data_IF_074693446971
#
_entry.id   IF_074693446971
#
_cell.length_a   1.000
_cell.length_b   1.000
_cell.length_c   1.000
_cell.angle_alpha   90.00
_cell.angle_beta   90.00
_cell.angle_gamma   90.00
#
_symmetry.space_group_name_H-M   'P 1'
#
loop_
_entity.id
_entity.type
_entity.pdbx_description
1 polymer ?
#
# COMPACT_ATOMS: atom_id res chain seq x y z
N UNK A 1 17.19 -2.52 -57.99
CA UNK A 1 17.21 -1.03 -58.06
C UNK A 1 16.19 -0.96 -59.35
N UNK A 2 15.27 -0.30 -59.01
CA UNK A 2 14.81 1.40 -58.21
C UNK A 2 13.43 1.65 -57.99
N UNK A 3 12.58 1.32 -56.92
CA UNK A 3 12.27 2.57 -56.20
C UNK A 3 11.79 3.31 -57.18
N UNK A 4 9.95 3.30 -57.57
CA UNK A 4 9.33 4.21 -56.30
C UNK A 4 8.05 4.17 -56.90
N UNK A 5 6.36 3.85 -56.08
CA UNK A 5 6.12 4.43 -54.87
C UNK A 5 4.28 4.63 -55.06
N UNK A 6 3.90 4.09 -54.36
CA UNK A 6 2.78 5.21 -53.34
C UNK A 6 1.68 4.08 -52.61
N UNK A 7 0.84 4.31 -51.68
CA UNK A 7 0.01 4.46 -51.30
C UNK A 7 -0.58 2.89 -51.64
N UNK A 8 -0.48 2.11 -49.87
CA UNK A 8 -1.70 1.10 -49.40
C UNK A 8 -1.55 1.05 -48.18
N UNK A 9 -0.99 2.04 -47.12
CA UNK A 9 -0.83 1.28 -45.62
C UNK A 9 -2.39 2.66 -45.06
N UNK A 10 -2.86 1.86 -44.48
CA UNK A 10 -4.32 2.67 -43.76
C UNK A 10 -4.97 3.43 -44.07
N UNK A 11 -6.52 3.06 -43.43
CA UNK A 11 -6.78 3.13 -41.95
C UNK A 11 -7.58 2.38 -41.79
N UNK A 12 -7.54 1.61 -40.79
CA UNK A 12 -7.96 0.49 -39.99
C UNK A 12 -8.33 0.63 -37.96
N UNK A 13 -7.92 2.50 -38.34
CA UNK A 13 -7.82 2.90 -36.69
C UNK A 13 -8.99 3.89 -36.40
N UNK A 14 -10.39 4.17 -37.40
CA UNK A 14 -11.09 5.25 -37.05
C UNK A 14 -12.89 4.72 -37.05
N UNK A 15 -12.86 3.40 -36.84
CA UNK A 15 -13.84 2.57 -36.45
C UNK A 15 -14.23 1.88 -34.95
N UNK A 16 -13.09 2.00 -33.99
CA UNK A 16 -13.00 1.50 -32.92
C UNK A 16 -13.28 2.71 -32.02
N UNK A 17 -13.46 4.15 -32.33
CA UNK A 17 -13.55 4.93 -31.24
C UNK A 17 -15.08 5.42 -31.02
N UNK A 18 -16.01 5.19 -32.05
CA UNK A 18 -17.43 5.21 -31.85
C UNK A 18 -18.34 4.81 -30.98
N UNK A 19 -18.30 3.56 -30.87
CA UNK A 19 -19.03 2.37 -29.93
C UNK A 19 -18.97 2.26 -28.84
N UNK A 20 -18.08 2.97 -28.02
CA UNK A 20 -18.55 2.76 -26.25
C UNK A 20 -19.21 4.17 -26.21
N UNK A 21 -20.72 4.21 -26.57
CA UNK A 21 -21.87 4.80 -26.12
C UNK A 21 -21.42 4.77 -24.18
N UNK A 22 -20.78 6.34 -24.12
CA UNK A 22 -20.71 6.19 -22.39
C UNK A 22 -22.07 6.50 -22.27
N UNK A 23 -22.90 5.48 -21.46
CA UNK A 23 -23.97 5.83 -20.83
C UNK A 23 -22.81 6.14 -19.20
N UNK A 24 -23.48 7.53 -19.27
CA UNK A 24 -23.06 8.92 -18.35
C UNK A 24 -24.29 7.45 -17.42
N UNK A 25 -23.53 7.04 -16.53
CA UNK A 25 -24.08 6.59 -15.36
C UNK A 25 -24.11 7.39 -14.75
N UNK A 26 -25.91 7.44 -14.21
CA UNK A 26 -26.12 8.83 -13.41
C UNK A 26 -26.19 7.79 -11.19
N UNK A 27 -25.21 7.20 -11.64
CA UNK A 27 -24.60 7.11 -10.39
C UNK A 27 -23.93 7.42 -9.73
N UNK A 28 -23.54 7.83 -8.27
CA UNK A 28 -22.77 8.45 -7.17
C UNK A 28 -21.47 7.71 -7.79
N UNK A 29 -20.37 8.73 -8.08
CA UNK A 29 -18.57 8.12 -8.10
C UNK A 29 -18.58 8.14 -6.40
N UNK A 30 -17.71 7.13 -6.69
CA UNK A 30 -16.34 7.21 -5.65
C UNK A 30 -14.81 7.62 -6.04
N UNK A 31 -14.40 8.74 -5.61
CA UNK A 31 -13.15 8.65 -6.05
C UNK A 31 -12.42 8.57 -5.03
N UNK A 32 -11.46 7.23 -5.35
CA UNK A 32 -10.14 6.74 -5.01
C UNK A 32 -9.49 7.62 -5.24
N UNK A 33 -8.28 8.08 -3.86
CA UNK A 33 -7.12 9.12 -4.46
C UNK A 33 -5.84 8.08 -3.66
N UNK A 34 -4.93 7.85 -5.00
CA UNK A 34 -3.50 7.17 -4.39
C UNK A 34 -2.48 7.84 -5.11
N UNK A 35 -1.58 8.75 -4.85
CA UNK A 35 -0.39 8.95 -5.60
C UNK A 35 0.80 7.77 -5.64
N UNK A 36 0.76 6.76 -4.67
CA UNK A 36 1.33 5.63 -4.72
C UNK A 36 1.58 4.19 -5.77
N UNK A 37 0.07 4.42 -6.80
CA UNK A 37 0.13 3.37 -7.51
C UNK A 37 0.67 3.82 -8.78
N UNK A 38 1.56 3.36 -9.13
CA UNK A 38 2.44 3.83 -10.33
C UNK A 38 2.44 2.66 -11.59
N UNK A 39 2.26 1.01 -11.05
CA UNK A 39 1.85 0.24 -12.02
C UNK A 39 0.61 -1.17 -11.19
N UNK A 40 0.56 -2.10 -11.84
CA UNK A 40 0.08 -3.20 -11.55
C UNK A 40 0.33 -3.75 -10.33
N UNK A 41 1.31 -3.52 -9.55
CA UNK A 41 2.12 -4.38 -8.56
C UNK A 41 1.80 -3.53 -7.64
N UNK A 42 1.26 -4.15 -6.31
CA UNK A 42 1.44 -3.90 -4.92
C UNK A 42 -0.03 -3.87 -3.93
N UNK A 43 0.37 -3.59 -2.90
CA UNK A 43 -0.86 -3.12 -1.51
C UNK A 43 -2.07 -2.13 -2.17
N UNK A 44 -0.81 -0.82 -2.91
CA UNK A 44 -1.73 0.29 -2.78
C UNK A 44 -2.63 -0.20 -4.06
N UNK A 45 -2.60 -0.60 -5.35
CA UNK A 45 -3.59 -0.96 -6.17
C UNK A 45 -4.90 -1.57 -5.55
N UNK A 46 -4.28 -2.73 -4.70
CA UNK A 46 -5.22 -4.07 -4.19
C UNK A 46 -6.24 -3.60 -3.38
N UNK A 47 -5.80 -2.32 -2.82
CA UNK A 47 -6.75 -1.96 -1.99
C UNK A 47 -7.37 -0.94 -2.22
N UNK A 48 -7.03 -0.26 -3.29
CA UNK A 48 -7.59 0.43 -4.09
C UNK A 48 -9.03 0.04 -4.85
N UNK A 49 -8.62 -1.55 -5.22
CA UNK A 49 -9.71 -2.25 -5.91
C UNK A 49 -10.05 -2.92 -4.95
N UNK A 50 -10.05 -3.37 -3.77
CA UNK A 50 -10.79 -4.13 -3.24
C UNK A 50 -11.98 -3.17 -2.75
N UNK A 51 -11.76 -1.66 -1.90
CA UNK A 51 -12.57 -0.83 -1.95
C UNK A 51 -13.59 -0.23 -3.05
N UNK A 52 -12.57 -0.77 -4.43
CA UNK A 52 -13.98 -0.08 -5.51
C UNK A 52 -15.10 -1.06 -5.60
N UNK A 53 -14.67 -2.39 -5.54
CA UNK A 53 -15.24 -3.66 -5.26
C UNK A 53 -16.77 -3.46 -4.02
N UNK A 54 -16.51 -3.19 -3.24
CA UNK A 54 -17.42 -2.75 -2.00
C UNK A 54 -18.43 -1.36 -2.77
N UNK A 55 -17.64 -0.60 -3.06
CA UNK A 55 -18.29 0.64 -3.56
C UNK A 55 -19.10 0.14 -4.73
N UNK A 56 -19.00 -0.65 -5.55
CA UNK A 56 -20.39 -1.30 -6.85
C UNK A 56 -21.14 -1.60 -5.75
N UNK A 57 -20.88 -2.63 -5.26
CA UNK A 57 -21.85 -3.18 -4.19
C UNK A 57 -22.78 -2.39 -4.05
N UNK A 58 -22.42 -1.48 -2.83
CA UNK A 58 -23.31 0.04 -2.25
C UNK A 58 -23.72 0.71 -4.17
N UNK A 59 -23.56 0.29 -4.90
CA UNK A 59 -24.47 1.37 -6.25
C UNK A 59 -23.07 2.62 -6.59
N UNK A 60 -22.50 2.63 -5.92
CA UNK A 60 -21.08 3.53 -6.69
C UNK A 60 -20.57 2.98 -7.47
N UNK A 61 -19.91 4.57 -8.57
CA UNK A 61 -19.36 4.05 -10.00
C UNK A 61 -17.88 4.58 -9.65
N UNK A 62 -16.52 3.43 -9.16
CA UNK A 62 -15.67 3.55 -8.46
C UNK A 62 -14.89 4.56 -9.61
N UNK A 63 -13.53 5.35 -9.00
CA UNK A 63 -12.76 6.03 -10.23
C UNK A 63 -11.50 5.94 -9.12
N UNK A 64 -10.45 5.83 -9.81
CA UNK A 64 -8.85 5.53 -9.06
C UNK A 64 -8.31 6.66 -9.82
N UNK A 65 -7.81 7.50 -8.62
CA UNK A 65 -7.03 8.60 -9.58
C UNK A 65 -6.00 7.97 -9.17
N UNK A 66 -4.66 8.20 -9.66
CA UNK A 66 -3.80 7.34 -9.70
C UNK A 66 -1.97 8.38 -9.97
N UNK A 67 -1.03 7.89 -9.88
CA UNK A 67 0.03 8.64 -10.29
C UNK A 67 -0.14 8.84 -11.78
N UNK A 68 0.85 9.67 -12.65
CA UNK A 68 0.93 9.99 -14.14
C UNK A 68 1.63 9.05 -14.75
N UNK A 69 2.62 7.95 -13.95
CA UNK A 69 3.19 6.71 -14.08
C UNK A 69 2.45 5.42 -14.37
N UNK A 70 1.13 5.56 -14.06
CA UNK A 70 0.57 4.29 -14.44
C UNK A 70 -0.19 4.50 -15.44
N UNK A 71 0.24 3.33 -16.48
CA UNK A 71 -0.06 3.45 -18.14
C UNK A 71 -0.89 1.98 -18.64
N UNK A 72 -1.59 1.46 -17.55
CA UNK A 72 -2.24 0.09 -17.48
C UNK A 72 -3.42 -0.15 -17.25
N UNK A 73 -4.30 -1.40 -17.83
CA UNK A 73 -5.34 -1.54 -17.74
C UNK A 73 -5.77 -2.35 -15.88
N UNK A 74 -6.68 -2.12 -15.42
CA UNK A 74 -6.73 -3.19 -14.29
C UNK A 74 -8.19 -3.22 -13.75
N UNK A 75 -8.51 -4.35 -14.31
CA UNK A 75 -10.02 -4.48 -14.55
C UNK A 75 -10.69 -4.01 -15.23
N UNK A 76 -12.17 -4.05 -14.52
CA UNK A 76 -13.12 -2.78 -15.01
C UNK A 76 -12.77 -1.35 -14.18
N UNK A 77 -11.81 -1.01 -13.02
CA UNK A 77 -11.27 0.14 -12.88
C UNK A 77 -11.18 0.81 -13.77
N UNK A 78 -11.83 2.33 -13.13
CA UNK A 78 -11.44 3.63 -14.16
C UNK A 78 -10.50 4.06 -13.58
N UNK A 79 -9.22 4.03 -14.05
CA UNK A 79 -8.01 4.58 -13.45
C UNK A 79 -7.28 6.06 -14.44
N UNK A 80 -7.56 6.96 -13.64
CA UNK A 80 -7.22 8.49 -14.06
C UNK A 80 -5.60 8.86 -13.56
N UNK A 81 -4.43 9.00 -14.38
CA UNK A 81 -3.20 9.17 -14.29
C UNK A 81 -3.16 10.75 -14.04
N UNK A 82 -3.12 10.96 -12.71
CA UNK A 82 -3.19 12.76 -12.33
C UNK A 82 -2.64 13.14 -11.90
N UNK A 83 -1.56 12.51 -10.34
CA UNK A 83 -0.95 12.89 -9.68
C UNK A 83 1.26 13.01 -10.28
N UNK A 84 1.44 13.78 -10.33
CA UNK A 84 3.14 13.90 -10.75
C UNK A 84 3.68 13.98 -9.44
N UNK A 85 3.41 13.41 -8.47
CA UNK A 85 4.48 13.48 -7.36
C UNK A 85 3.80 12.21 -7.13
N UNK A 86 4.71 11.48 -6.07
CA UNK A 86 4.31 9.92 -5.56
C UNK A 86 5.42 9.91 -4.05
N UNK A 87 5.16 9.61 -3.12
CA UNK A 87 6.04 9.20 -1.72
C UNK A 87 6.23 10.25 -0.83
N UNK A 88 5.19 10.93 -0.61
CA UNK A 88 4.65 11.76 0.26
C UNK A 88 5.11 11.30 1.88
N UNK A 89 5.03 10.29 1.74
CA UNK A 89 5.40 9.70 3.31
C UNK A 89 7.02 9.85 3.70
N UNK A 90 7.83 10.20 3.17
CA UNK A 90 9.01 11.00 2.91
C UNK A 90 9.14 12.07 3.88
N UNK A 91 8.50 12.68 3.97
CA UNK A 91 8.28 14.13 4.87
C UNK A 91 7.21 14.25 5.75
N UNK A 92 6.94 12.51 6.06
CA UNK A 92 5.56 12.43 7.53
C UNK A 92 6.78 12.57 8.18
N UNK A 93 5.75 12.63 9.71
CA UNK A 93 6.21 12.91 10.73
C UNK A 93 6.09 11.01 11.66
N UNK A 94 5.16 10.35 11.05
CA UNK A 94 5.36 9.24 11.89
C UNK A 94 6.45 8.43 11.26
N UNK A 95 6.47 7.04 11.72
CA UNK A 95 7.77 5.75 12.02
C UNK A 95 8.26 5.37 10.70
N UNK A 96 7.26 5.79 9.73
CA UNK A 96 8.14 5.54 8.09
C UNK A 96 8.36 6.82 7.31
N UNK A 97 8.30 7.80 8.03
CA UNK A 97 9.02 9.14 7.56
C UNK A 97 10.40 9.36 7.55
N UNK A 98 10.86 10.56 7.43
CA UNK A 98 12.08 10.94 7.77
C UNK A 98 11.89 12.65 8.49
N UNK A 99 10.39 12.86 8.55
CA UNK A 99 10.83 14.08 9.03
C UNK A 99 10.84 14.37 10.49
N UNK A 100 11.60 15.67 11.02
CA UNK A 100 11.84 15.69 12.42
C UNK A 100 10.85 16.69 13.03
N UNK A 101 10.50 17.59 12.13
CA UNK A 101 10.21 19.33 11.85
C UNK A 101 8.55 19.13 11.70
N UNK A 102 7.41 19.83 11.80
CA UNK A 102 5.86 20.27 11.41
C UNK A 102 6.50 21.37 10.38
N UNK A 103 5.09 21.11 9.58
CA UNK A 103 5.24 22.13 8.71
C UNK A 103 3.65 22.53 8.15
N UNK A 104 3.79 23.72 7.76
CA UNK A 104 2.44 23.91 7.03
C UNK A 104 2.04 23.98 5.69
N UNK A 105 1.30 24.23 5.79
CA UNK A 105 0.59 24.45 3.76
C UNK A 105 1.29 24.41 2.72
N UNK A 106 2.12 25.38 3.51
CA UNK A 106 3.45 25.76 2.13
C UNK A 106 4.60 24.97 2.35
N UNK A 107 4.66 23.83 3.24
CA UNK A 107 5.81 23.45 3.19
C UNK A 107 6.83 24.05 4.23
N UNK A 108 6.94 25.45 4.78
CA UNK A 108 8.07 25.57 5.66
C UNK A 108 7.39 25.21 6.99
N UNK A 109 9.11 25.13 7.46
CA UNK A 109 9.15 24.24 8.69
C UNK A 109 8.79 25.41 10.09
N UNK A 110 7.73 24.91 10.68
CA UNK A 110 6.70 25.69 11.84
C UNK A 110 6.92 24.86 13.27
N UNK A 111 7.20 25.35 13.92
CA UNK A 111 6.61 24.93 15.80
C UNK A 111 8.75 24.35 16.29
N UNK A 112 9.40 23.90 15.33
CA UNK A 112 10.77 24.14 15.71
C UNK A 112 11.68 24.95 16.52
N UNK A 113 12.87 24.16 17.26
CA UNK A 113 13.63 25.21 17.78
C UNK A 113 14.32 26.31 16.34
N UNK A 114 14.64 27.75 16.63
CA UNK A 114 15.42 28.43 15.75
C UNK A 114 16.72 27.77 15.00
N UNK A 115 17.15 26.72 15.93
CA UNK A 115 18.59 26.06 15.50
C UNK A 115 17.74 24.89 14.03
N UNK A 116 17.08 23.98 14.61
CA UNK A 116 16.28 23.01 13.82
C UNK A 116 15.62 23.67 12.36
N UNK A 117 15.28 24.85 12.68
CA UNK A 117 14.46 25.45 11.31
C UNK A 117 15.63 25.69 10.26
N UNK A 118 16.66 26.27 11.15
CA UNK A 118 17.97 27.19 10.23
C UNK A 118 18.62 25.57 9.39
N UNK A 119 18.50 24.72 10.23
CA UNK A 119 19.18 23.79 9.62
C UNK A 119 18.29 23.13 8.37
N UNK A 120 17.33 22.61 8.79
CA UNK A 120 16.27 22.46 7.58
C UNK A 120 16.31 23.11 6.69
N UNK A 121 15.92 23.99 6.44
CA UNK A 121 16.24 25.58 5.65
C UNK A 121 17.46 25.91 5.22
N UNK A 122 18.37 25.45 5.37
CA UNK A 122 19.67 24.75 4.46
C UNK A 122 20.04 23.91 3.81
N UNK A 123 19.15 22.79 4.67
CA UNK A 123 19.11 21.30 3.69
C UNK A 123 18.05 21.12 2.39
N UNK A 124 16.60 21.40 2.96
CA UNK A 124 15.85 21.38 2.44
C UNK A 124 16.11 21.95 0.54
N UNK A 125 17.31 23.02 0.16
CA UNK A 125 17.68 23.04 -1.08
C UNK A 125 18.15 22.42 -1.58
N UNK A 126 19.42 21.87 -1.24
CA UNK A 126 19.95 20.23 -1.28
C UNK A 126 19.15 19.02 -2.09
N UNK A 127 17.95 19.23 -1.63
CA UNK A 127 16.88 18.35 -2.40
C UNK A 127 16.96 18.56 -3.65
N UNK A 128 16.57 17.46 -4.33
CA UNK A 128 15.95 17.49 -5.85
C UNK A 128 14.70 18.17 -5.80
N UNK A 129 14.65 19.70 -6.56
CA UNK A 129 13.92 20.89 -6.81
C UNK A 129 12.23 19.62 -6.32
N UNK A 130 11.59 18.84 -7.40
CA UNK A 130 10.71 18.25 -7.69
C UNK A 130 9.99 17.28 -6.03
N UNK A 131 11.53 17.07 -5.16
CA UNK A 131 10.86 16.91 -4.22
C UNK A 131 10.96 17.40 -3.15
N UNK A 132 11.43 18.59 -3.16
CA UNK A 132 10.84 20.14 -1.89
C UNK A 132 9.65 19.84 -1.71
N UNK A 133 9.72 20.05 -0.11
CA UNK A 133 8.57 19.73 0.30
C UNK A 133 7.04 21.02 -0.40
N UNK A 134 7.09 22.09 -0.35
CA UNK A 134 6.81 22.97 -1.00
C UNK A 134 5.76 22.54 -2.59
N UNK A 135 6.90 21.81 -3.38
CA UNK A 135 6.80 21.99 -4.24
C UNK A 135 6.09 20.31 -4.94
N UNK A 136 6.13 19.63 -3.27
CA UNK A 136 5.06 18.14 -3.35
C UNK A 136 4.32 18.34 -3.11
N UNK A 137 3.56 19.28 -1.81
CA UNK A 137 2.69 19.57 -1.65
C UNK A 137 2.04 20.57 -2.66
N UNK A 138 2.21 21.11 -3.37
CA UNK A 138 1.45 22.11 -4.41
C UNK A 138 1.19 21.32 -5.58
N UNK A 139 2.34 20.18 -5.40
CA UNK A 139 1.59 19.45 -7.11
C UNK A 139 0.79 18.34 -6.76
N UNK A 140 0.90 18.19 -5.54
CA UNK A 140 -0.40 17.00 -4.77
C UNK A 140 -1.72 17.67 -4.84
N UNK A 141 -1.56 18.94 -4.06
CA UNK A 141 -2.91 20.17 -4.17
C UNK A 141 -3.10 19.86 -5.61
N UNK A 142 -2.69 20.96 -6.48
CA UNK A 142 -2.87 20.54 -8.21
C UNK A 142 -4.01 19.56 -8.46
N UNK A 143 -3.14 18.41 -8.45
CA UNK A 143 -3.95 17.06 -8.63
C UNK A 143 -5.37 16.94 -8.09
N UNK A 144 -5.68 17.07 -6.63
CA UNK A 144 -6.84 16.87 -6.20
C UNK A 144 -7.52 17.78 -6.50
N UNK A 145 -7.29 19.20 -6.58
CA UNK A 145 -7.96 20.03 -7.38
C UNK A 145 -8.25 19.90 -8.83
N UNK A 146 -7.75 19.15 -9.80
CA UNK A 146 -7.88 18.56 -11.06
C UNK A 146 -9.17 17.31 -11.32
N UNK A 147 -9.25 16.35 -10.16
CA UNK A 147 -10.38 15.88 -9.93
C UNK A 147 -11.12 16.31 -9.72
N UNK A 148 -11.33 17.41 -9.01
CA UNK A 148 -12.41 18.23 -8.47
C UNK A 148 -13.26 19.01 -9.10
N UNK A 149 -12.29 20.05 -9.53
CA UNK A 149 -13.19 20.57 -11.13
C UNK A 149 -13.16 20.32 -12.32
N UNK A 150 -12.62 19.03 -12.52
CA UNK A 150 -12.50 19.04 -14.26
C UNK A 150 -12.97 17.91 -14.46
N UNK A 151 -13.74 17.29 -13.27
CA UNK A 151 -14.54 15.87 -13.57
C UNK A 151 -15.59 16.33 -12.36
N UNK A 152 -15.62 17.88 -12.39
CA UNK A 152 -17.30 18.29 -11.96
C UNK A 152 -18.05 17.13 -10.67
N UNK A 153 -17.30 17.20 -9.86
CA UNK A 153 -17.42 16.47 -8.39
C UNK A 153 -19.02 17.14 -8.33
N UNK A 154 -20.10 16.12 -8.02
CA UNK A 154 -21.32 16.24 -7.69
C UNK A 154 -21.54 16.11 -5.89
N UNK A 155 -22.67 16.73 -5.37
CA UNK A 155 -22.65 16.35 -3.72
C UNK A 155 -23.03 14.93 -3.46
N UNK A 156 -23.30 14.35 -4.48
CA UNK A 156 -23.62 12.85 -3.80
C UNK A 156 -22.01 11.94 -4.62
N UNK A 157 -21.27 12.51 -5.08
CA UNK A 157 -19.68 12.03 -5.16
C UNK A 157 -19.47 11.92 -3.73
N UNK A 158 -18.28 10.54 -3.52
CA UNK A 158 -17.46 10.77 -2.15
C UNK A 158 -16.47 10.55 -2.47
N UNK A 159 -15.11 10.95 -1.93
CA UNK A 159 -13.78 10.64 -2.20
C UNK A 159 -13.10 10.37 -0.96
N UNK A 160 -12.59 8.85 -1.10
CA UNK A 160 -11.35 8.97 -0.03
C UNK A 160 -10.03 8.84 -0.87
N UNK A 161 -9.50 9.39 -0.09
CA UNK A 161 -7.78 9.32 -0.13
C UNK A 161 -7.26 7.82 0.53
N UNK A 162 -7.16 6.81 -0.03
CA UNK A 162 -6.65 5.62 0.11
C UNK A 162 -5.34 5.11 0.93
N UNK A 163 -4.04 6.51 0.98
CA UNK A 163 -2.84 6.27 1.59
C UNK A 163 -2.81 7.40 1.93
N UNK A 164 -3.55 7.42 3.21
CA UNK A 164 -3.06 9.40 3.72
C UNK A 164 -1.88 9.07 4.82
N UNK A 165 -1.27 10.41 4.86
CA UNK A 165 -0.09 10.73 6.18
C UNK A 165 -0.42 12.68 6.54
N UNK A 166 0.37 12.69 7.82
CA UNK A 166 -0.05 13.72 8.00
C UNK A 166 1.05 15.47 7.02
N UNK A 167 1.53 14.62 6.24
CA UNK A 167 1.88 15.52 4.96
C UNK A 167 1.07 15.33 3.93
N UNK A 168 0.62 14.64 3.71
CA UNK A 168 -0.51 14.41 2.51
C UNK A 168 -1.70 15.58 2.68
N UNK A 169 -2.31 15.38 4.38
CA UNK A 169 -3.11 16.51 4.94
C UNK A 169 -2.67 17.58 4.92
N UNK A 170 -1.53 17.95 4.82
CA UNK A 170 -1.38 19.50 4.57
C UNK A 170 -1.70 20.24 2.88
N UNK A 171 -1.58 19.03 2.29
CA UNK A 171 -1.37 18.94 0.85
C UNK A 171 -2.80 18.92 0.63
N UNK A 172 -4.01 18.13 1.11
CA UNK A 172 -5.37 18.26 0.67
C UNK A 172 -6.25 19.24 1.37
N UNK A 173 -5.51 20.00 2.51
CA UNK A 173 -5.76 21.24 3.40
C UNK A 173 -5.56 22.33 2.43
N UNK A 174 -4.14 22.41 1.87
CA UNK A 174 -4.46 23.47 1.23
C UNK A 174 -5.07 23.09 -0.69
N UNK A 175 -5.60 22.31 -0.89
CA UNK A 175 -6.13 22.21 -1.83
C UNK A 175 -8.09 22.54 -1.35
N UNK A 176 -8.92 21.97 -0.68
CA UNK A 176 -9.70 22.16 -0.09
C UNK A 176 -10.23 24.01 0.24
N UNK A 177 -8.92 24.35 0.95
CA UNK A 177 -9.29 26.24 0.98
C UNK A 177 -9.13 26.94 -0.29
N UNK A 178 -8.54 25.97 -1.54
CA UNK A 178 -8.65 26.58 -2.31
C UNK A 178 -10.07 26.11 -3.75
N UNK A 179 -10.90 25.95 -2.54
CA UNK A 179 -11.88 25.54 -3.31
C UNK A 179 -13.12 26.63 -3.00
N UNK A 180 -13.60 27.54 -2.99
CA UNK A 180 -14.66 28.10 -2.75
C UNK A 180 -15.79 27.03 -3.34
N UNK A 181 -16.89 26.92 -2.62
CA UNK A 181 -17.85 25.78 -3.16
C UNK A 181 -19.00 26.25 -2.69
N UNK A 182 -19.98 26.11 -3.34
CA UNK A 182 -21.19 25.91 -2.75
C UNK A 182 -21.60 24.78 -2.11
N UNK A 183 -20.81 23.61 -2.85
CA UNK A 183 -21.06 22.25 -2.42
C UNK A 183 -19.99 21.92 -1.43
N UNK A 184 -20.08 22.29 -0.02
CA UNK A 184 -19.10 21.55 0.51
C UNK A 184 -18.58 20.14 0.48
N UNK A 185 -17.22 19.54 0.50
CA UNK A 185 -17.06 18.28 0.07
C UNK A 185 -16.70 17.72 1.41
N UNK A 186 -17.33 16.13 1.50
CA UNK A 186 -16.68 15.22 2.36
C UNK A 186 -15.52 14.17 1.75
N UNK A 187 -14.55 14.16 2.18
CA UNK A 187 -13.51 13.60 2.07
C UNK A 187 -13.19 12.97 3.12
N UNK A 188 -12.98 11.31 2.42
CA UNK A 188 -12.23 10.30 3.50
C UNK A 188 -10.58 9.98 3.65
N UNK A 189 -10.09 10.32 4.56
CA UNK A 189 -8.58 9.55 4.48
C UNK A 189 -8.48 8.53 5.23
N UNK A 190 -7.89 7.61 4.97
CA UNK A 190 -7.12 6.36 5.56
C UNK A 190 -6.00 6.33 5.73
N UNK A 191 -5.52 6.47 7.29
CA UNK A 191 -4.52 6.29 8.07
C UNK A 191 -3.74 4.92 8.10
N UNK A 192 -2.55 4.66 7.67
CA UNK A 192 -2.00 2.97 7.78
C UNK A 192 -1.15 2.38 8.89
N UNK A 193 -0.22 3.92 9.19
CA UNK A 193 1.24 3.82 9.38
C UNK A 193 1.10 4.51 11.05
N UNK A 194 1.97 3.55 11.95
CA UNK A 194 2.14 3.48 13.06
C UNK A 194 2.95 5.00 13.84
N UNK A 195 2.39 5.98 14.33
CA UNK A 195 3.01 7.22 14.80
C UNK A 195 4.25 6.99 15.77
N UNK A 196 4.31 6.18 16.21
CA UNK A 196 5.92 5.80 17.03
C UNK A 196 6.11 4.64 17.54
N UNK A 197 6.92 4.09 18.01
CA UNK A 197 7.54 2.77 18.03
C UNK A 197 7.88 2.59 20.06
N UNK A 198 8.12 1.85 20.16
CA UNK A 198 7.91 1.34 21.76
C UNK A 198 7.46 1.63 22.92
N UNK A 199 5.95 1.78 22.70
CA UNK A 199 4.72 1.69 23.72
C UNK A 199 4.97 3.00 23.86
N UNK A 200 5.17 4.18 24.12
CA UNK A 200 5.17 5.36 24.25
C UNK A 200 5.23 6.93 23.46
N UNK A 201 4.23 7.29 23.77
CA UNK A 201 4.56 8.94 22.40
C UNK A 201 5.90 9.87 22.93
N UNK A 202 6.70 9.82 21.90
CA UNK A 202 7.50 10.59 21.15
C UNK A 202 7.50 11.90 20.82
N UNK A 203 8.45 12.94 20.60
CA UNK A 203 8.41 14.17 20.40
C UNK A 203 7.62 14.01 18.73
N UNK A 204 8.40 13.77 17.74
CA UNK A 204 7.78 13.68 16.56
C UNK A 204 6.17 13.04 16.71
N UNK A 205 6.00 11.77 17.47
CA UNK A 205 4.18 11.87 17.24
C UNK A 205 3.51 12.62 17.88
N UNK A 206 4.06 13.63 18.65
CA UNK A 206 3.37 14.91 19.20
C UNK A 206 2.73 16.05 18.14
N UNK A 207 4.42 16.63 17.62
CA UNK A 207 4.39 17.08 15.77
C UNK A 207 3.48 16.71 15.04
N UNK A 208 3.28 15.68 14.79
CA UNK A 208 2.44 14.50 14.22
C UNK A 208 0.86 15.18 14.44
N UNK A 209 0.37 14.78 15.43
CA UNK A 209 -0.59 15.59 16.46
C UNK A 209 -1.27 16.94 16.33
N UNK A 210 -0.11 17.22 16.17
CA UNK A 210 -0.35 19.12 16.09
C UNK A 210 -0.22 19.63 14.63
N UNK A 211 0.17 18.57 13.85
CA UNK A 211 0.23 18.98 12.35
C UNK A 211 -1.23 18.76 11.86
N UNK A 212 -1.74 17.81 12.06
CA UNK A 212 -3.03 16.90 11.75
C UNK A 212 -3.88 18.12 12.36
N UNK A 213 -4.22 18.36 13.25
CA UNK A 213 -4.66 19.33 13.95
C UNK A 213 -4.66 20.96 13.42
N UNK A 214 -3.77 21.36 13.30
CA UNK A 214 -3.44 22.45 12.65
C UNK A 214 -3.90 22.56 10.93
N UNK A 215 -3.33 21.34 10.41
CA UNK A 215 -4.18 21.01 9.08
C UNK A 215 -5.74 20.77 8.98
N UNK A 216 -6.33 20.27 10.20
CA UNK A 216 -7.52 20.05 9.98
C UNK A 216 -8.70 20.96 10.47
N UNK A 217 -8.10 21.95 11.22
CA UNK A 217 -8.67 23.06 11.56
C UNK A 217 -8.84 24.67 10.49
N UNK A 218 -7.74 24.14 9.58
CA UNK A 218 -7.66 24.87 8.50
C UNK A 218 -8.61 24.79 6.96
N UNK A 219 -9.49 23.66 7.07
CA UNK A 219 -10.15 22.87 6.33
C UNK A 219 -11.29 23.68 6.17
N UNK A 220 -11.80 24.89 6.72
CA UNK A 220 -13.40 25.95 5.76
C UNK A 220 -14.13 25.00 6.53
N UNK A 221 -14.61 25.04 5.30
CA UNK A 221 -16.56 24.61 5.31
C UNK A 221 -16.88 22.83 4.88
N UNK A 222 -15.29 22.22 4.29
CA UNK A 222 -15.38 20.53 4.03
C UNK A 222 -15.18 20.17 4.96
N UNK A 223 -15.78 19.06 4.64
CA UNK A 223 -15.56 17.92 5.91
C UNK A 223 -14.53 16.92 5.89
N UNK A 224 -13.47 16.36 6.60
CA UNK A 224 -12.81 15.57 6.40
C UNK A 224 -12.87 14.44 7.57
N UNK A 225 -12.91 13.16 7.63
CA UNK A 225 -13.10 12.29 7.92
C UNK A 225 -11.76 11.22 8.26
N UNK A 226 -11.10 10.97 9.19
CA UNK A 226 -9.88 10.48 9.45
C UNK A 226 -10.49 8.83 9.94
N UNK A 227 -9.59 8.06 9.24
CA UNK A 227 -9.85 6.44 9.99
C UNK A 227 -8.36 6.08 9.57
N UNK A 228 -8.22 5.15 10.86
CA UNK A 228 -7.37 3.94 11.13
C UNK A 228 -7.46 2.64 10.78
N UNK A 229 -6.57 1.88 10.05
CA UNK A 229 -6.53 0.15 9.79
C UNK A 229 -6.59 -0.11 10.95
N UNK A 230 -6.61 0.47 11.94
CA UNK A 230 -6.44 -0.53 13.05
C UNK A 230 -6.53 0.11 14.33
N UNK A 231 -7.63 -0.79 15.37
CA UNK A 231 -7.67 -0.07 16.90
C UNK A 231 -6.45 0.59 17.78
N UNK A 232 -5.69 -0.46 17.59
CA UNK A 232 -4.30 0.69 18.61
C UNK A 232 -3.87 1.39 17.42
N UNK A 233 -4.18 1.61 16.13
CA UNK A 233 -3.91 2.67 14.92
C UNK A 233 -4.47 4.28 15.74
N UNK A 234 -5.56 4.18 15.59
CA UNK A 234 -6.89 4.98 16.41
C UNK A 234 -6.51 5.65 17.42
N UNK A 235 -5.64 4.65 18.67
CA UNK A 235 -5.21 4.56 19.92
C UNK A 235 -4.18 5.79 19.95
N UNK A 236 -3.27 5.22 18.64
CA UNK A 236 -2.26 6.17 18.74
C UNK A 236 -2.36 7.36 18.55
N UNK A 237 -3.31 7.92 17.79
CA UNK A 237 -3.70 8.79 17.03
C UNK A 237 -4.44 9.57 18.56
N UNK A 238 -5.04 9.27 18.98
CA UNK A 238 -5.95 9.40 20.22
C UNK A 238 -5.08 10.32 20.91
N UNK A 239 -3.99 9.51 21.18
CA UNK A 239 -2.87 9.70 22.23
C UNK A 239 -2.43 11.22 21.87
N UNK A 240 -2.05 11.30 20.86
CA UNK A 240 -1.87 12.76 20.16
C UNK A 240 -2.79 14.04 19.62
N UNK A 241 -4.07 13.82 20.46
CA UNK A 241 -4.88 14.64 20.12
C UNK A 241 -5.88 14.07 18.39
N UNK A 242 -5.55 13.33 17.97
CA UNK A 242 -5.98 13.51 16.93
C UNK A 242 -7.25 12.31 16.92
N UNK A 243 -8.38 12.43 16.51
CA UNK A 243 -9.75 11.76 16.15
C UNK A 243 -9.57 11.28 14.88
N UNK A 244 -9.43 9.41 15.07
CA UNK A 244 -9.63 8.88 14.19
C UNK A 244 -10.58 8.10 14.14
N UNK A 245 -11.86 7.27 13.01
CA UNK A 245 -12.55 5.76 13.33
C UNK A 245 -11.60 4.62 13.17
N UNK A 246 -11.27 3.54 13.86
CA UNK A 246 -10.67 2.36 13.53
C UNK A 246 -12.01 1.63 12.34
N UNK A 247 -11.30 1.40 11.32
CA UNK A 247 -11.92 0.68 10.54
C UNK A 247 -11.26 -0.53 9.76
N UNK A 248 -12.46 -1.86 9.83
CA UNK A 248 -11.75 -3.11 9.13
C UNK A 248 -11.14 -2.80 7.70
N UNK A 249 -9.80 -3.30 7.65
CA UNK A 249 -9.09 -3.68 6.89
C UNK A 249 -9.92 -4.82 5.62
N UNK A 250 -9.72 -4.07 4.34
CA UNK A 250 -10.22 -5.29 3.35
C UNK A 250 -9.66 -5.93 2.84
N UNK A 251 -10.42 -7.08 2.53
CA UNK A 251 -8.75 -8.73 2.20
C UNK A 251 -9.85 -9.21 1.22
N UNK A 252 -9.19 -10.01 0.46
CA UNK A 252 -9.56 -10.68 -0.65
C UNK A 252 -10.42 -11.65 -0.16
N UNK A 253 -11.61 -11.90 -0.74
CA UNK A 253 -12.00 -13.69 -0.11
C UNK A 253 -11.51 -14.44 -0.97
N UNK A 254 -11.78 -15.82 0.13
CA UNK A 254 -10.97 -16.84 -0.46
C UNK A 254 -11.57 -17.56 -2.03
N UNK A 255 -11.17 -17.85 -2.99
CA UNK A 255 -12.12 -18.46 -3.99
C UNK A 255 -12.87 -19.38 -3.88
N UNK A 256 -13.85 -19.59 -4.14
CA UNK A 256 -15.09 -21.02 -3.73
C UNK A 256 -14.34 -22.25 -4.62
N UNK A 257 -13.88 -21.75 -5.53
CA UNK A 257 -13.23 -23.00 -6.25
C UNK A 257 -12.03 -23.76 -6.19
N UNK A 258 -11.09 -23.29 -4.49
CA UNK A 258 -10.20 -23.86 -3.80
C UNK A 258 -10.52 -24.83 -3.42
N UNK A 259 -10.67 -26.15 -3.83
CA UNK A 259 -11.01 -27.23 -3.40
C UNK A 259 -10.01 -27.22 -1.55
N UNK A 260 -10.94 -27.44 -0.83
CA UNK A 260 -10.05 -27.53 0.56
C UNK A 260 -8.87 -28.93 0.87
N UNK A 261 -8.07 -28.29 1.07
CA UNK A 261 -6.64 -29.49 1.28
C UNK A 261 -7.50 -30.44 2.06
N UNK A 262 -8.06 -31.73 1.56
CA UNK A 262 -8.63 -33.13 2.68
C UNK A 262 -7.57 -33.13 3.61
N UNK A 263 -8.19 -33.66 5.09
CA UNK A 263 -7.15 -33.40 6.22
C UNK A 263 -6.15 -34.41 5.87
N UNK A 264 -6.30 -35.65 4.97
CA UNK A 264 -5.63 -36.61 4.21
C UNK A 264 -4.88 -36.64 3.36
N UNK A 265 -4.61 -35.20 2.65
CA UNK A 265 -3.17 -34.76 2.16
C UNK A 265 -2.24 -34.50 2.91
N UNK A 266 -2.46 -33.94 4.31
CA UNK A 266 -1.48 -33.56 5.02
C UNK A 266 -0.37 -34.84 5.52
N UNK A 267 -0.68 -35.91 5.72
CA UNK A 267 -0.15 -37.14 6.28
C UNK A 267 0.91 -37.50 4.82
N UNK A 268 0.99 -36.76 3.48
CA UNK A 268 1.82 -37.38 2.41
C UNK A 268 2.97 -36.44 1.60
N UNK A 269 3.23 -35.41 1.75
CA UNK A 269 3.62 -34.39 1.31
C UNK A 269 3.86 -33.35 2.42
N UNK A 270 5.42 -33.01 2.79
CA UNK A 270 6.16 -31.88 3.16
C UNK A 270 5.02 -30.90 3.60
N UNK A 271 5.31 -30.63 4.52
CA UNK A 271 4.13 -28.58 4.98
C UNK A 271 4.64 -27.80 4.67
N UNK A 272 4.14 -27.09 3.72
CA UNK A 272 4.21 -26.04 3.02
C UNK A 272 4.06 -24.68 4.12
N UNK A 273 5.12 -24.05 4.18
CA UNK A 273 5.32 -23.05 4.82
C UNK A 273 5.77 -21.52 4.22
N UNK A 274 4.99 -21.25 3.88
CA UNK A 274 4.51 -19.54 3.31
C UNK A 274 5.44 -18.46 4.03
N UNK A 275 5.77 -17.77 3.70
CA UNK A 275 6.70 -16.23 3.66
C UNK A 275 6.23 -15.46 2.47
N UNK A 276 4.49 -14.91 2.76
CA UNK A 276 4.15 -14.14 1.91
C UNK A 276 4.56 -12.15 1.54
N UNK A 277 4.97 -12.10 0.40
CA UNK A 277 4.87 -10.26 0.65
C UNK A 277 6.54 -9.80 0.87
N UNK A 278 7.00 -9.33 -0.87
CA UNK A 278 8.08 -9.30 -0.32
C UNK A 278 8.74 -8.43 0.45
N UNK A 279 9.77 -8.99 0.94
CA UNK A 279 10.83 -8.59 2.18
C UNK A 279 11.24 -7.30 2.27
N UNK A 280 11.28 -6.46 3.24
CA UNK A 280 10.97 -4.68 3.41
C UNK A 280 12.07 -5.47 5.05
N UNK A 281 12.87 -4.24 5.76
CA UNK A 281 13.92 -3.90 6.53
C UNK A 281 12.80 -4.36 7.96
N UNK A 282 11.09 -3.82 7.97
CA UNK A 282 10.58 -4.18 8.99
C UNK A 282 9.72 -5.24 8.67
N UNK A 283 10.15 -6.30 7.77
CA UNK A 283 9.08 -7.15 7.55
C UNK A 283 10.22 -8.53 7.39
N UNK A 284 11.13 -8.49 8.25
CA UNK A 284 12.09 -9.21 8.23
C UNK A 284 13.31 -9.49 7.81
N UNK A 285 13.24 -8.97 6.48
CA UNK A 285 14.55 -8.91 5.22
C UNK A 285 15.74 -9.43 5.97
N UNK A 286 16.60 -8.66 7.13
CA UNK A 286 17.55 -9.00 7.95
C UNK A 286 17.54 -10.35 8.27
N UNK A 287 16.26 -11.22 8.92
CA UNK A 287 16.42 -12.44 9.37
C UNK A 287 16.33 -13.26 8.57
N UNK A 288 15.94 -13.30 7.03
CA UNK A 288 15.53 -14.27 6.62
C UNK A 288 16.90 -15.06 6.47
N UNK A 289 18.05 -14.98 5.79
CA UNK A 289 19.16 -15.42 6.47
C UNK A 289 19.69 -16.84 7.40
N UNK A 290 19.30 -15.75 8.42
CA UNK A 290 19.44 -16.81 10.03
C UNK A 290 18.20 -17.80 9.81
N UNK A 291 17.03 -17.49 9.37
CA UNK A 291 15.76 -18.33 9.53
C UNK A 291 16.44 -19.76 8.59
N UNK A 292 16.77 -19.01 7.34
CA UNK A 292 16.92 -20.25 6.00
C UNK A 292 18.00 -21.05 6.14
N UNK A 293 19.45 -20.60 6.91
CA UNK A 293 20.43 -21.23 7.64
C UNK A 293 20.02 -22.43 8.45
N UNK A 294 19.26 -21.90 9.57
CA UNK A 294 19.12 -22.85 10.81
C UNK A 294 17.90 -23.80 9.90
N UNK A 295 16.94 -23.54 9.62
CA UNK A 295 16.18 -24.68 9.40
C UNK A 295 16.82 -25.57 7.48
N UNK A 296 17.40 -25.30 7.12
CA UNK A 296 17.91 -25.97 5.99
C UNK A 296 18.07 -27.27 6.11
N UNK A 297 18.88 -28.02 7.39
CA UNK A 297 19.59 -28.91 7.39
C UNK A 297 18.96 -29.90 8.13
N UNK A 298 18.38 -29.26 9.38
CA UNK A 298 17.27 -30.38 10.57
C UNK A 298 15.67 -30.25 9.93
N UNK A 299 15.23 -29.39 8.87
CA UNK A 299 14.09 -29.36 8.41
C UNK A 299 13.71 -29.37 7.38
N UNK A 300 14.42 -28.65 6.31
CA UNK A 300 14.17 -28.34 4.60
C UNK A 300 14.78 -29.93 4.28
N UNK A 301 15.82 -30.25 4.50
CA UNK A 301 16.73 -31.59 3.91
C UNK A 301 16.24 -32.86 3.80
N UNK A 302 15.71 -32.72 5.50
CA UNK A 302 15.22 -34.13 5.59
C UNK A 302 13.38 -34.62 4.90
N UNK A 303 13.49 -33.02 4.03
CA UNK A 303 11.76 -33.72 3.23
C UNK A 303 10.32 -33.36 4.49
N UNK A 304 10.46 -32.53 5.57
CA UNK A 304 9.10 -32.76 6.05
C UNK A 304 8.66 -31.38 6.16
N UNK A 305 9.32 -30.60 5.55
CA UNK A 305 9.10 -28.97 5.54
C UNK A 305 9.34 -29.11 3.82
N UNK A 306 8.29 -27.83 3.06
CA UNK A 306 8.64 -27.14 2.00
C UNK A 306 8.88 -25.63 2.43
N UNK A 307 9.59 -24.74 1.74
CA UNK A 307 9.58 -22.92 2.00
C UNK A 307 9.47 -22.35 1.05
N UNK A 308 8.51 -21.96 0.75
CA UNK A 308 7.78 -20.89 -0.04
C UNK A 308 7.91 -19.64 0.22
N UNK A 309 8.54 -18.74 -0.81
CA UNK A 309 8.76 -17.73 -0.45
C UNK A 309 8.36 -16.49 -1.47
N UNK A 310 8.18 -15.67 -1.23
CA UNK A 310 8.09 -14.10 -1.89
C UNK A 310 9.51 -13.20 -1.87
N UNK A 311 10.48 -13.09 -2.98
CA UNK A 311 11.49 -12.15 -3.01
C UNK A 311 11.58 -11.37 -4.18
N UNK A 312 12.46 -9.86 -4.14
CA UNK A 312 12.43 -9.54 -4.88
C UNK A 312 13.32 -9.79 -6.35
N UNK A 313 12.94 -9.51 -7.54
CA UNK A 313 13.73 -9.78 -8.87
C UNK A 313 15.46 -9.71 -8.56
N UNK A 314 15.27 -8.71 -7.93
CA UNK A 314 16.87 -8.23 -8.02
C UNK A 314 17.09 -8.05 -6.42
N UNK A 315 18.46 -8.34 -6.16
CA UNK A 315 19.72 -8.31 -4.90
C UNK A 315 18.86 -9.05 -4.05
N UNK A 316 17.95 -10.54 -4.34
CA UNK A 316 18.15 -11.37 -3.17
C UNK A 316 18.86 -12.40 -2.51
N UNK A 317 20.16 -12.42 -3.46
CA UNK A 317 21.22 -12.74 -2.75
C UNK A 317 21.80 -12.12 -1.70
N UNK A 318 21.32 -10.82 -0.88
CA UNK A 318 22.04 -10.64 -0.18
C UNK A 318 20.81 -11.34 1.12
N UNK A 319 19.67 -11.55 1.03
CA UNK A 319 18.98 -12.42 2.06
C UNK A 319 19.19 -13.94 2.07
N UNK A 320 20.05 -14.20 1.67
CA UNK A 320 19.85 -15.67 1.46
C UNK A 320 21.37 -16.06 1.70
N UNK A 321 21.78 -17.42 2.63
CA UNK A 321 22.87 -17.77 2.94
C UNK A 321 23.77 -18.34 1.53
N UNK A 322 25.19 -18.26 1.38
CA UNK A 322 25.76 -18.47 0.52
C UNK A 322 25.70 -19.71 -0.32
N UNK A 323 25.94 -20.33 0.75
CA UNK A 323 25.50 -22.14 0.48
C UNK A 323 24.39 -22.10 -0.61
N UNK A 324 23.85 -21.66 0.03
CA UNK A 324 21.83 -22.03 -0.81
C UNK A 324 21.35 -21.58 -1.64
N UNK A 325 23.00 -20.15 -2.03
CA UNK A 325 22.25 -19.48 -3.22
C UNK A 325 21.97 -20.03 -4.87
N UNK A 326 22.71 -21.19 -4.77
CA UNK A 326 22.40 -21.94 -6.60
C UNK A 326 20.98 -22.88 -6.05
N UNK A 327 20.56 -23.79 -4.83
CA UNK A 327 19.40 -24.23 -4.59
C UNK A 327 17.97 -23.09 -4.77
N UNK A 328 18.45 -21.95 -4.62
CA UNK A 328 17.13 -20.97 -4.57
C UNK A 328 17.24 -20.15 -5.95
N UNK A 329 18.81 -20.21 -6.93
CA UNK A 329 18.87 -19.84 -7.78
C UNK A 329 17.47 -20.64 -8.91
N UNK A 330 17.96 -21.68 -8.70
CA UNK A 330 17.38 -22.98 -9.34
C UNK A 330 15.96 -22.95 -9.08
N UNK A 331 15.61 -22.40 -8.08
CA UNK A 331 14.02 -22.02 -7.34
C UNK A 331 13.05 -21.18 -8.10
N UNK A 332 14.07 -20.67 -8.33
CA UNK A 332 13.70 -19.40 -9.16
C UNK A 332 13.51 -19.34 -10.64
N UNK A 333 14.29 -20.37 -11.66
CA UNK A 333 13.63 -20.34 -12.63
C UNK A 333 13.32 -21.28 -12.97
N UNK A 334 12.97 -22.40 -12.16
CA UNK A 334 11.84 -23.20 -11.78
C UNK A 334 10.50 -22.74 -11.82
N UNK A 335 10.18 -21.28 -11.17
CA UNK A 335 9.34 -21.04 -11.42
C UNK A 335 8.40 -21.86 -9.44
N UNK A 336 8.98 -22.41 -9.39
CA UNK A 336 8.47 -22.90 -7.98
C UNK A 336 7.53 -23.91 -8.56
N UNK A 337 7.64 -24.37 -9.61
CA UNK A 337 6.76 -25.75 -10.25
C UNK A 337 7.57 -27.24 -9.60
N UNK A 338 9.00 -27.18 -9.18
CA UNK A 338 9.68 -28.46 -8.76
C UNK A 338 8.87 -28.99 -7.24
N UNK A 339 8.14 -30.06 -7.21
CA UNK A 339 7.65 -30.82 -6.48
C UNK A 339 8.69 -31.34 -5.02
N UNK A 340 9.80 -31.76 -6.09
CA UNK A 340 11.39 -32.33 -5.30
C UNK A 340 11.75 -31.35 -4.61
N UNK A 341 11.37 -29.83 -4.78
CA UNK A 341 12.69 -28.60 -4.49
C UNK A 341 11.50 -28.62 -3.07
N UNK A 342 12.76 -28.45 -2.09
CA UNK A 342 12.43 -28.14 -1.13
C UNK A 342 12.50 -26.10 -0.40
N UNK A 343 12.77 -25.24 -1.67
CA UNK A 343 12.08 -24.30 -1.96
C UNK A 343 11.02 -24.32 -2.98
N UNK A 344 10.31 -23.32 -2.83
CA UNK A 344 9.51 -22.42 -3.81
C UNK A 344 10.01 -21.27 -3.74
N UNK A 345 10.34 -20.35 -4.71
CA UNK A 345 10.83 -18.91 -4.85
C UNK A 345 10.10 -18.32 -5.59
N UNK A 346 9.08 -17.23 -5.41
CA UNK A 346 8.34 -16.95 -6.38
C UNK A 346 9.10 -14.81 -6.43
N UNK A 347 9.80 -14.53 -7.53
CA UNK A 347 10.20 -13.04 -7.64
C UNK A 347 9.32 -11.97 -8.26
N UNK A 348 9.36 -10.72 -7.51
CA UNK A 348 8.95 -9.94 -7.72
C UNK A 348 7.43 -9.60 -7.40
N UNK A 349 6.59 -8.73 -8.58
CA UNK A 349 5.13 -8.60 -7.60
C UNK A 349 4.44 -9.67 -8.45
N UNK A 350 3.40 -10.26 -7.39
CA UNK A 350 3.09 -11.58 -8.14
C UNK A 350 1.46 -10.84 -8.64
N UNK A 351 0.75 -11.15 -9.84
CA UNK A 351 -0.55 -11.24 -10.44
C UNK A 351 -1.53 -11.62 -9.48
N UNK A 352 -2.68 -11.02 -9.29
CA UNK A 352 -4.02 -11.73 -8.58
C UNK A 352 -3.74 -13.15 -8.63
N UNK A 353 -4.31 -14.32 -9.26
CA UNK A 353 -4.20 -15.61 -9.43
C UNK A 353 -3.05 -16.38 -8.68
N UNK A 354 -1.98 -16.21 -8.73
CA UNK A 354 -0.60 -16.26 -8.91
C UNK A 354 0.05 -16.16 -6.59
N UNK A 355 -0.74 -15.09 -7.20
CA UNK A 355 -0.58 -14.52 -5.72
C UNK A 355 -1.80 -15.34 -4.68
N UNK A 356 -2.86 -15.86 -5.39
CA UNK A 356 -3.69 -16.63 -4.44
C UNK A 356 -3.27 -18.19 -4.22
N UNK A 357 -3.07 -18.62 -5.49
CA UNK A 357 -2.31 -20.01 -5.83
C UNK A 357 -1.37 -20.25 -4.51
N UNK A 358 -0.72 -18.85 -4.60
CA UNK A 358 0.67 -18.93 -3.48
C UNK A 358 0.20 -19.13 -2.04
N UNK A 359 -0.66 -18.00 -1.62
CA UNK A 359 -1.36 -18.10 -0.54
C UNK A 359 -2.44 -19.53 -0.19
N UNK A 360 -3.10 -20.08 -1.11
CA UNK A 360 -3.74 -21.08 -1.41
C UNK A 360 -2.89 -22.76 -0.74
N UNK A 361 -1.93 -22.57 -1.07
CA UNK A 361 -0.68 -23.63 -1.43
C UNK A 361 -0.15 -23.66 0.49
N UNK A 362 -0.67 -22.82 1.12
CA UNK A 362 0.27 -22.76 2.39
C UNK A 362 -0.65 -23.59 3.35
N UNK A 363 0.07 -24.41 4.33
CA UNK A 363 -0.13 -24.95 5.07
C UNK A 363 0.11 -24.27 6.37
N UNK A 364 1.18 -23.48 6.56
CA UNK A 364 1.60 -22.35 7.91
C UNK A 364 2.17 -20.98 7.12
N UNK A 365 1.56 -20.33 7.50
CA UNK A 365 2.21 -18.74 7.28
C UNK A 365 2.99 -18.29 8.08
N UNK A 366 4.08 -17.52 7.80
CA UNK A 366 5.18 -17.19 8.60
C UNK A 366 5.70 -15.56 8.96
N UNK A 367 5.66 -15.47 9.81
CA UNK A 367 5.87 -13.77 9.76
C UNK A 367 6.87 -13.35 10.47
N UNK A 368 8.09 -12.92 9.98
CA UNK A 368 9.26 -12.37 10.43
C UNK A 368 9.58 -11.15 10.80
N UNK A 369 8.09 -10.31 11.06
CA UNK A 369 7.95 -9.25 11.29
C UNK A 369 8.65 -8.72 12.13
N UNK A 370 8.99 -7.05 12.70
CA UNK A 370 9.42 -6.24 13.73
C UNK A 370 8.51 -6.02 14.36
N UNK A 371 8.37 -6.64 15.69
CA UNK A 371 6.93 -6.36 16.10
C UNK A 371 6.89 -4.93 16.89
N UNK A 372 8.32 -3.89 16.99
CA UNK A 372 7.60 -3.03 17.58
C UNK A 372 7.26 -1.96 16.19
N UNK A 373 7.83 -1.95 14.80
CA UNK A 373 7.21 -1.34 13.96
C UNK A 373 5.81 -1.81 13.27
N UNK A 374 5.38 -3.09 13.78
CA UNK A 374 3.76 -3.58 13.41
C UNK A 374 3.28 -3.27 14.55
N UNK A 375 3.56 -2.73 15.64
CA UNK A 375 2.23 -2.38 16.94
C UNK A 375 1.11 -1.59 16.41
N UNK A 376 1.04 -1.03 15.83
CA UNK A 376 -0.17 -1.00 15.22
C UNK A 376 -0.91 -1.17 13.95
N UNK A 377 0.07 -1.62 13.20
CA UNK A 377 0.02 -1.48 11.64
C UNK A 377 -0.66 -2.99 11.26
N UNK A 378 -1.72 -2.57 10.74
CA UNK A 378 -2.20 -4.01 9.68
C UNK A 378 -1.48 -4.74 8.51
N UNK A 379 -1.54 -5.88 9.02
CA UNK A 379 -0.95 -6.87 7.59
C UNK A 379 -2.13 -7.50 6.67
N UNK A 380 -2.39 -7.08 5.83
CA UNK A 380 -3.04 -7.36 4.44
C UNK A 380 -2.55 -8.92 4.76
N UNK A 381 -1.56 -9.22 4.17
CA UNK A 381 -1.13 -11.23 4.31
C UNK A 381 -1.05 -11.96 5.39
N UNK A 382 -1.50 -11.52 6.65
CA UNK A 382 -1.71 -12.34 8.03
C UNK A 382 -3.73 -12.08 7.80
N UNK A 383 -4.06 -11.63 7.84
CA UNK A 383 -6.10 -11.55 7.13
C UNK A 383 -6.31 -12.58 5.78
N UNK A 384 -5.39 -12.17 5.00
CA UNK A 384 -5.84 -13.30 4.26
C UNK A 384 -5.20 -14.61 4.05
N UNK A 385 -4.56 -15.46 5.09
CA UNK A 385 -4.12 -16.31 5.14
C UNK A 385 -5.28 -16.85 6.24
N UNK A 386 -5.28 -16.15 7.72
CA UNK A 386 -6.27 -16.26 8.56
C UNK A 386 -7.91 -16.53 8.56
N UNK A 387 -8.12 -16.10 6.90
CA UNK A 387 -9.68 -15.73 6.38
C UNK A 387 -9.27 -17.18 5.53
N UNK A 388 -8.56 -18.02 4.84
CA UNK A 388 -8.18 -19.07 4.48
C UNK A 388 -7.85 -20.43 5.30
N UNK A 389 -7.99 -20.05 6.49
CA UNK A 389 -7.82 -20.98 7.56
C UNK A 389 -6.34 -21.55 8.08
N UNK A 390 -5.64 -20.67 7.33
CA UNK A 390 -4.16 -21.51 7.48
C UNK A 390 -3.30 -20.61 8.99
N UNK A 391 -3.08 -21.50 9.72
CA UNK A 391 -2.34 -20.98 11.02
C UNK A 391 -0.88 -20.67 10.82
N UNK A 392 -0.69 -19.68 11.30
CA UNK A 392 0.36 -18.93 11.56
C UNK A 392 1.25 -18.48 12.65
N UNK A 393 2.61 -18.32 12.18
CA UNK A 393 3.68 -17.90 13.45
C UNK A 393 4.17 -16.80 13.26
N UNK A 394 3.85 -15.84 14.25
CA UNK A 394 4.12 -14.50 13.97
C UNK A 394 5.10 -13.65 15.15
N UNK A 395 5.43 -13.00 15.38
CA UNK A 395 5.89 -12.30 16.44
C UNK A 395 5.49 -12.32 17.49
N UNK A 396 5.49 -11.97 18.72
CA UNK A 396 4.63 -11.58 19.67
C UNK A 396 4.72 -10.07 20.33
N UNK A 397 4.06 -9.57 21.09
CA UNK A 397 3.65 -7.73 21.44
C UNK A 397 3.95 -7.08 20.05
N UNK A 398 2.89 -7.18 19.09
CA UNK A 398 2.65 -6.96 17.95
C UNK A 398 1.09 -6.92 17.62
N UNK A 399 0.64 -6.04 16.70
CA UNK A 399 -0.89 -5.89 16.51
C UNK A 399 -1.01 -7.34 15.53
N UNK A 400 0.03 -8.18 15.09
CA UNK A 400 -0.52 -9.34 14.24
C UNK A 400 -0.56 -10.70 15.50
N UNK A 401 0.25 -10.65 17.17
CA UNK A 401 -0.18 -11.77 17.73
C UNK A 401 -1.46 -11.31 18.36
N UNK A 402 -2.02 -9.97 18.57
CA UNK A 402 -3.57 -9.77 19.24
C UNK A 402 -4.64 -10.27 17.93
N UNK A 403 -3.84 -10.67 17.11
CA UNK A 403 -5.21 -10.89 16.14
C UNK A 403 -5.46 -12.24 16.80
N UNK A 404 -4.35 -12.72 17.35
CA UNK A 404 -4.66 -14.42 16.85
C UNK A 404 -5.17 -14.44 18.78
N UNK A 405 -4.80 -13.33 19.81
CA UNK A 405 -5.45 -14.09 21.29
C UNK A 405 -7.08 -13.53 21.47
N UNK A 406 -7.26 -12.86 19.95
CA UNK A 406 -9.16 -12.61 19.92
C UNK A 406 -10.10 -13.90 19.17
N UNK A 407 -8.98 -14.93 18.43
CA UNK A 407 -9.55 -16.05 18.18
C UNK A 407 -9.68 -17.22 19.23
#
# INVERSE_FOLDING_TARGET
MLQLALACLQPAQKVLSENFSMTISNAPRLWLIDDNIVGTGGHFLELASLLADGAKDLGYAPRLAVHQKFNEQHGDLICEPIFSIHRMRRWSLGVDGASSVKRNTQGAPIGSSRLERVWHQLWDPFSRQSVRPENMLKAWSDGFLQVVRQKKLHPEDRIIVNTGDDFQLLALTGALRKLRSDHPLTVHVILHFALYEGGSVNEEAKLYGEQVNDAISMIGQHTVHLHATTEPLAKQLEEVGVHATAIPYPVRPRSENGSQPSVLKIQQQPLNIVLAGLPRAEKGRGQMKSVLSEMWGSHLQTGNFRMAMQVPEKRWQRMVPLHLRSVFRNAIDNQGQDPENRLEVQSGNLDEESYSRFLDSADVGLFLYNPERYVARCSGVLLELLIRGVPVVVPKRCWLSDQLDLA
#
